data_IF_427431921804
#
_entry.id   IF_427431921804
#
_cell.length_a   1.000
_cell.length_b   1.000
_cell.length_c   1.000
_cell.angle_alpha   90.00
_cell.angle_beta   90.00
_cell.angle_gamma   90.00
#
_symmetry.space_group_name_H-M   'P 1'
#
loop_
_entity.id
_entity.type
_entity.pdbx_description
1 polymer ?
#
# COMPACT_ATOMS: atom_id res chain seq x y z
N UNK A 1 16.96 37.49 7.30
CA UNK A 1 16.60 37.01 8.59
C UNK A 1 15.78 36.18 8.53
N UNK A 2 16.61 34.90 7.93
CA UNK A 2 15.83 33.57 8.35
C UNK A 2 15.36 33.21 9.70
N UNK A 3 14.33 32.59 9.69
CA UNK A 3 13.30 32.37 10.70
C UNK A 3 13.99 30.88 11.36
N UNK A 4 14.77 30.86 12.47
CA UNK A 4 14.84 29.94 13.12
C UNK A 4 13.90 29.01 13.77
N UNK A 5 12.75 28.77 12.79
CA UNK A 5 11.85 28.02 13.36
C UNK A 5 12.45 26.33 14.34
N UNK A 6 12.24 26.40 15.35
CA UNK A 6 12.76 25.63 16.41
C UNK A 6 11.64 24.61 15.79
N UNK A 7 11.95 23.60 15.06
CA UNK A 7 11.58 22.70 14.35
C UNK A 7 11.01 21.41 15.37
N UNK A 8 9.66 21.08 15.65
CA UNK A 8 8.97 20.20 16.53
C UNK A 8 9.26 18.78 16.63
N UNK A 9 9.66 17.91 17.17
CA UNK A 9 9.91 16.55 16.86
C UNK A 9 8.93 16.24 15.65
N UNK A 10 7.50 16.50 16.01
CA UNK A 10 6.63 15.74 15.16
C UNK A 10 6.65 16.08 13.79
N UNK A 11 7.32 17.73 13.44
CA UNK A 11 7.35 18.16 12.64
C UNK A 11 8.01 17.89 11.57
N UNK A 12 9.61 17.05 11.89
CA UNK A 12 10.70 16.63 11.80
C UNK A 12 10.57 15.37 11.21
N UNK A 13 9.36 14.38 12.34
CA UNK A 13 8.97 13.14 11.45
C UNK A 13 8.19 13.34 10.48
N UNK A 14 6.79 14.10 10.13
CA UNK A 14 5.63 14.53 9.36
C UNK A 14 6.86 14.77 8.12
N UNK A 15 8.00 15.77 7.76
CA UNK A 15 8.76 15.60 6.89
C UNK A 15 9.27 14.75 6.04
N UNK A 16 9.77 13.85 6.93
CA UNK A 16 10.27 12.42 6.54
C UNK A 16 9.10 11.69 5.82
N UNK A 17 7.91 11.37 6.81
CA UNK A 17 7.32 10.78 5.89
C UNK A 17 6.32 11.44 4.53
N UNK A 18 6.30 12.53 4.84
CA UNK A 18 6.35 12.86 3.64
C UNK A 18 7.49 12.51 2.34
N UNK A 19 8.54 12.86 2.83
CA UNK A 19 9.62 12.53 1.81
C UNK A 19 9.90 10.46 1.36
N UNK A 20 9.62 10.00 2.28
CA UNK A 20 9.37 8.60 2.36
C UNK A 20 8.29 8.41 1.51
N UNK A 21 6.74 8.36 1.95
CA UNK A 21 6.04 8.57 1.09
C UNK A 21 6.28 8.88 -0.89
N UNK A 22 6.37 10.09 -1.52
CA UNK A 22 7.51 10.50 -2.75
C UNK A 22 8.19 9.30 -3.41
N UNK A 23 8.86 8.44 -2.03
CA UNK A 23 10.37 7.75 -2.58
C UNK A 23 11.60 8.03 -2.67
N UNK A 24 12.28 7.73 -2.31
CA UNK A 24 13.84 8.02 -1.89
C UNK A 24 14.96 7.02 -2.84
N UNK A 25 16.13 7.45 -2.61
CA UNK A 25 16.86 6.95 -3.67
C UNK A 25 17.75 6.41 -3.20
N UNK A 26 18.67 6.59 -1.91
CA UNK A 26 19.57 6.65 -1.44
C UNK A 26 19.37 5.46 0.20
N UNK A 27 19.86 4.48 0.00
CA UNK A 27 19.81 3.53 0.92
C UNK A 27 20.49 4.86 2.80
N UNK A 28 21.15 5.33 2.50
CA UNK A 28 21.45 6.27 3.63
C UNK A 28 20.43 7.13 4.19
N UNK A 29 19.77 7.38 3.25
CA UNK A 29 18.40 8.69 3.96
C UNK A 29 17.38 7.31 4.41
N UNK A 30 16.95 6.08 3.78
CA UNK A 30 16.20 5.33 4.62
C UNK A 30 17.05 5.16 6.38
N UNK A 31 17.91 4.98 6.20
CA UNK A 31 18.77 4.70 7.69
C UNK A 31 18.94 5.92 8.27
N UNK A 32 19.17 7.32 8.13
CA UNK A 32 18.76 8.27 8.80
C UNK A 32 17.47 8.57 8.89
N UNK A 33 16.33 8.22 8.15
CA UNK A 33 15.07 7.87 8.51
C UNK A 33 14.86 7.23 9.82
N UNK A 34 15.33 6.32 9.75
CA UNK A 34 14.93 5.02 10.42
C UNK A 34 15.39 5.51 12.26
N UNK A 35 16.19 6.77 12.21
CA UNK A 35 16.66 6.83 13.69
C UNK A 35 15.78 8.20 14.37
N UNK A 36 14.81 8.12 13.68
CA UNK A 36 13.68 9.50 14.02
C UNK A 36 12.27 8.84 14.02
N UNK A 37 11.99 8.08 12.80
CA UNK A 37 10.70 7.06 12.93
C UNK A 37 10.82 6.19 13.59
N UNK A 38 9.71 5.41 14.45
CA UNK A 38 8.88 4.42 15.16
C UNK A 38 8.45 3.51 13.99
N UNK A 39 8.55 2.28 14.54
CA UNK A 39 7.31 0.66 13.43
C UNK A 39 6.38 1.52 12.95
N UNK A 40 5.95 2.12 14.05
CA UNK A 40 4.51 2.09 13.53
C UNK A 40 4.54 3.02 12.64
N UNK A 41 5.18 4.40 12.49
CA UNK A 41 5.24 5.18 11.40
C UNK A 41 6.00 5.03 10.43
N UNK A 42 7.12 3.75 10.01
CA UNK A 42 6.96 3.17 8.99
C UNK A 42 5.72 2.50 8.75
N UNK A 43 5.69 1.26 9.50
CA UNK A 43 4.32 1.01 8.72
C UNK A 43 3.03 1.76 8.02
N UNK A 44 2.72 3.09 8.47
CA UNK A 44 1.87 3.63 7.81
C UNK A 44 2.81 4.34 6.32
N UNK A 45 3.46 4.89 6.55
CA UNK A 45 4.32 5.01 5.03
C UNK A 45 3.73 4.01 3.89
N UNK A 46 3.98 2.44 4.41
CA UNK A 46 4.10 1.26 3.77
C UNK A 46 3.17 1.33 3.35
N UNK A 47 2.04 1.79 3.88
CA UNK A 47 0.17 1.55 3.74
C UNK A 47 -0.20 2.56 2.92
N UNK A 48 0.13 3.99 3.24
CA UNK A 48 0.08 5.28 2.31
C UNK A 48 0.60 4.65 0.83
N UNK A 49 2.01 4.28 0.84
CA UNK A 49 2.30 4.40 -0.54
C UNK A 49 1.28 3.23 -1.13
N UNK A 50 0.95 2.01 -0.42
CA UNK A 50 0.08 0.76 -1.25
C UNK A 50 -1.14 1.40 -1.62
N UNK A 51 -1.79 2.60 -1.38
CA UNK A 51 -2.78 3.53 -1.10
C UNK A 51 -2.68 4.08 -2.82
N UNK A 52 -1.59 4.45 -2.84
CA UNK A 52 -1.64 5.33 -3.89
C UNK A 52 -0.82 4.55 -5.18
N UNK A 53 -0.90 2.97 -4.95
CA UNK A 53 -0.44 1.82 -5.62
C UNK A 53 1.30 1.81 -6.41
N UNK A 54 1.77 2.35 -5.46
CA UNK A 54 3.68 2.15 -4.72
C UNK A 54 3.72 1.14 -4.31
N UNK A 55 5.06 0.46 -4.69
CA UNK A 55 5.60 -0.39 -3.61
C UNK A 55 5.72 0.19 -2.19
N UNK A 56 5.59 -0.59 -1.11
CA UNK A 56 5.40 -0.61 0.24
C UNK A 56 6.82 0.19 0.84
N UNK A 57 8.17 -0.40 -0.18
CA UNK A 57 9.23 -0.04 0.02
C UNK A 57 9.44 1.31 -0.07
N UNK A 58 10.33 2.28 0.61
CA UNK A 58 10.64 3.74 -0.05
C UNK A 58 11.77 3.50 -1.09
N UNK A 59 12.55 2.84 -1.08
CA UNK A 59 12.99 2.86 -2.27
C UNK A 59 13.37 2.26 -3.87
N UNK A 60 11.85 1.70 -3.90
CA UNK A 60 11.10 1.19 -4.96
C UNK A 60 10.16 1.77 -5.51
N UNK A 61 10.32 3.01 -6.70
CA UNK A 61 9.67 3.32 -7.33
C UNK A 61 8.54 2.08 -8.05
N UNK A 62 8.32 1.41 -7.73
CA UNK A 62 7.26 0.30 -9.11
C UNK A 62 6.20 0.32 -8.30
N UNK A 63 5.14 0.55 -9.59
CA UNK A 63 3.73 0.18 -9.12
C UNK A 63 3.25 -1.00 -8.45
N UNK A 64 2.21 -1.30 -7.96
CA UNK A 64 1.38 -2.41 -7.56
C UNK A 64 0.64 -2.85 -8.40
N UNK A 65 0.15 -3.93 -8.87
CA UNK A 65 -0.22 -4.70 -9.59
C UNK A 65 -1.62 -4.36 -9.59
N UNK A 66 -2.65 -4.08 -10.10
CA UNK A 66 -4.00 -3.61 -9.99
C UNK A 66 -4.50 -4.64 -9.46
N UNK A 67 -4.66 -6.30 -9.83
CA UNK A 67 -5.39 -7.38 -9.91
C UNK A 67 -5.01 -7.97 -8.50
N UNK A 68 -3.94 -7.01 -7.80
CA UNK A 68 -3.77 -7.47 -6.03
C UNK A 68 -5.48 -6.98 -5.45
N UNK A 69 -6.20 -6.18 -5.87
CA UNK A 69 -7.39 -5.69 -4.81
C UNK A 69 -8.25 -6.36 -5.28
N UNK A 70 -8.42 -7.31 -6.30
CA UNK A 70 -9.51 -8.29 -6.23
C UNK A 70 -9.24 -9.55 -5.79
N UNK A 71 -8.21 -10.11 -5.25
CA UNK A 71 -7.90 -11.19 -5.14
C UNK A 71 -7.69 -11.27 -3.70
N UNK A 72 -8.70 -11.69 -2.79
CA UNK A 72 -8.60 -12.22 -1.31
C UNK A 72 -7.61 -12.26 -0.36
N UNK A 73 -7.79 -12.11 0.69
CA UNK A 73 -6.51 -11.80 1.60
C UNK A 73 -5.37 -13.16 1.70
N UNK A 74 -6.43 -14.46 1.39
CA UNK A 74 -5.56 -16.10 2.07
C UNK A 74 -5.38 -16.24 0.87
N UNK A 75 -4.46 -17.65 0.38
CA UNK A 75 -4.30 -18.23 -0.35
C UNK A 75 -4.12 -19.55 0.12
N UNK A 76 -4.52 -20.71 -0.43
CA UNK A 76 -4.91 -21.70 0.08
C UNK A 76 -3.59 -23.08 -0.67
N UNK A 77 -3.15 -23.61 -0.13
CA UNK A 77 -1.96 -24.47 -0.93
C UNK A 77 -2.35 -25.68 -0.53
N UNK A 78 -3.42 -26.23 -1.29
CA UNK A 78 -2.97 -28.08 -1.01
C UNK A 78 -2.48 -29.12 -1.18
N UNK A 79 -1.31 -28.54 -2.17
CA UNK A 79 -0.30 -29.39 -2.35
C UNK A 79 0.87 -29.43 -0.46
N UNK A 80 0.49 -27.83 -0.32
CA UNK A 80 1.53 -28.34 1.42
C UNK A 80 0.31 -27.63 2.43
N UNK A 81 -0.71 -28.22 2.19
CA UNK A 81 -2.01 -28.05 3.40
C UNK A 81 -1.61 -26.93 4.21
N UNK A 82 -1.05 -25.36 3.74
CA UNK A 82 -0.81 -24.52 4.14
C UNK A 82 -2.03 -23.47 3.57
N UNK A 83 -2.02 -22.66 4.62
CA UNK A 83 -3.06 -21.11 4.75
C UNK A 83 -1.88 -19.92 4.14
N UNK A 84 -1.57 -18.94 3.39
CA UNK A 84 -1.21 -17.91 3.32
C UNK A 84 -1.62 -16.78 3.13
N UNK A 85 -1.16 -15.87 4.44
CA UNK A 85 -1.37 -14.38 4.44
C UNK A 85 -0.72 -13.67 3.42
N UNK A 86 -1.70 -13.37 1.95
CA UNK A 86 -0.78 -12.66 1.67
C UNK A 86 -1.14 -11.03 1.57
N UNK A 87 -1.42 -10.59 2.73
CA UNK A 87 -2.05 -9.16 2.66
C UNK A 87 -0.78 -8.39 2.92
N UNK A 88 0.55 -8.93 3.79
CA UNK A 88 1.97 -8.21 3.63
C UNK A 88 2.61 -7.84 1.59
N UNK A 89 2.27 -9.18 1.39
CA UNK A 89 2.66 -9.44 0.30
C UNK A 89 2.38 -8.66 -1.08
N UNK A 90 0.71 -7.97 -0.82
CA UNK A 90 0.02 -6.98 -1.57
C UNK A 90 0.50 -5.33 -1.60
N UNK A 91 0.79 -5.39 -0.61
CA UNK A 91 2.01 -3.86 -0.25
C UNK A 91 3.40 -3.79 -1.18
N UNK A 92 3.71 -4.65 -1.51
CA UNK A 92 4.74 -4.92 -2.48
C UNK A 92 5.36 -5.27 -3.42
N UNK A 93 5.89 -4.83 -4.64
CA UNK A 93 5.87 -5.40 -5.94
C UNK A 93 6.68 -6.52 -5.80
N UNK A 94 7.20 -6.99 -5.35
CA UNK A 94 7.88 -8.60 -5.33
C UNK A 94 8.42 -9.13 -4.04
N UNK A 95 9.25 -10.35 -3.70
CA UNK A 95 9.25 -11.22 -2.64
C UNK A 95 10.49 -10.26 -1.99
N UNK A 96 11.34 -9.52 -2.58
CA UNK A 96 12.25 -8.62 -2.71
C UNK A 96 12.60 -8.07 -1.65
N UNK A 97 11.41 -7.01 -2.35
CA UNK A 97 10.92 -5.72 -1.62
C UNK A 97 10.16 -6.27 -0.17
N UNK A 98 9.69 -6.97 0.02
CA UNK A 98 9.06 -7.48 1.05
C UNK A 98 9.65 -7.82 2.37
N UNK A 99 11.29 -8.54 1.65
CA UNK A 99 12.13 -8.80 2.89
C UNK A 99 13.12 -8.08 2.95
N UNK A 100 13.21 -7.00 2.41
CA UNK A 100 14.20 -5.93 2.62
C UNK A 100 13.25 -4.63 3.86
N UNK A 101 11.87 -4.13 3.12
CA UNK A 101 11.01 -3.41 3.81
C UNK A 101 10.81 -4.10 5.23
N UNK A 102 10.81 -5.84 5.10
CA UNK A 102 10.71 -5.85 6.58
C UNK A 102 11.68 -6.13 7.57
N UNK A 103 12.83 -6.42 7.21
CA UNK A 103 14.39 -6.46 7.50
C UNK A 103 14.19 -4.59 8.39
N UNK A 104 14.42 -3.53 7.67
CA UNK A 104 14.25 -2.44 7.84
C UNK A 104 12.75 -1.65 8.93
N UNK A 105 11.83 -2.70 8.86
CA UNK A 105 10.80 -2.14 9.62
C UNK A 105 10.88 -2.73 11.10
N UNK A 106 11.62 -4.26 11.10
CA UNK A 106 12.33 -4.55 11.61
C UNK A 106 13.25 -3.93 13.03
N UNK A 107 14.30 -3.49 12.54
CA UNK A 107 15.64 -2.54 13.01
C UNK A 107 14.77 -1.69 13.62
N UNK A 108 13.53 -1.05 13.28
CA UNK A 108 13.06 0.10 13.66
C UNK A 108 12.51 -0.20 15.60
N UNK A 109 12.53 0.90 16.39
CA UNK A 109 12.29 0.88 17.71
C UNK A 109 10.05 1.10 17.78
N UNK A 110 9.84 0.40 18.54
CA UNK A 110 8.35 0.26 18.50
C UNK A 110 7.55 1.41 18.88
N UNK A 111 8.14 2.57 19.52
CA UNK A 111 7.83 3.86 19.67
C UNK A 111 9.14 4.65 19.93
N UNK A 112 8.34 5.81 19.57
CA UNK A 112 9.45 7.37 19.49
C UNK A 112 9.81 6.95 20.50
N UNK A 113 11.81 7.48 20.55
CA UNK A 113 12.55 8.04 21.78
C UNK A 113 12.03 9.38 22.14
N UNK A 114 11.89 9.81 23.46
CA UNK A 114 11.27 10.47 23.62
C UNK A 114 12.49 11.94 23.71
N UNK A 115 13.45 11.51 24.13
CA UNK A 115 14.65 12.18 23.87
C UNK A 115 15.67 11.73 22.27
N UNK A 116 15.49 12.96 21.31
CA UNK A 116 16.16 13.29 20.08
C UNK A 116 17.21 14.76 20.57
N UNK A 117 18.30 14.38 20.10
CA UNK A 117 19.21 15.29 19.60
C UNK A 117 18.91 16.55 19.09
N UNK A 118 18.51 17.79 18.94
CA UNK A 118 18.36 18.77 18.13
C UNK A 118 19.39 18.88 16.97
N UNK A 119 20.77 18.27 17.22
CA UNK A 119 21.53 18.58 16.07
C UNK A 119 21.29 16.99 15.21
N UNK A 120 21.08 15.93 15.58
CA UNK A 120 20.80 15.28 15.07
C UNK A 120 19.46 15.07 14.09
N UNK A 121 18.51 15.32 14.56
CA UNK A 121 17.25 15.84 14.12
C UNK A 121 17.74 16.59 12.69
N UNK A 122 18.33 17.73 13.38
CA UNK A 122 18.71 18.59 11.84
C UNK A 122 19.69 18.49 10.80
N UNK A 123 21.03 17.51 11.72
CA UNK A 123 21.78 16.48 10.25
C UNK A 123 20.80 15.21 9.49
N UNK A 124 19.76 14.75 9.76
CA UNK A 124 19.21 14.11 9.43
C UNK A 124 17.78 14.78 7.92
N UNK A 125 17.76 16.31 8.94
CA UNK A 125 16.67 16.93 7.62
C UNK A 125 17.36 17.39 6.91
N UNK A 126 18.43 17.82 6.44
CA UNK A 126 19.34 17.71 5.57
C UNK A 126 19.65 17.23 4.34
N UNK A 127 19.54 16.14 4.70
CA UNK A 127 19.60 14.55 4.00
C UNK A 127 18.72 14.86 3.14
N UNK A 128 17.16 14.91 3.33
CA UNK A 128 16.20 15.19 2.96
C UNK A 128 15.85 16.35 2.05
N UNK A 129 16.20 18.20 2.27
CA UNK A 129 16.49 18.93 1.53
C UNK A 129 16.74 18.72 0.14
N UNK A 130 17.65 18.43 0.21
CA UNK A 130 17.80 18.11 -1.24
C UNK A 130 16.77 17.17 -2.27
N UNK A 131 16.19 16.82 -1.67
CA UNK A 131 14.70 16.25 -2.36
C UNK A 131 13.55 17.19 -2.93
N UNK A 132 13.89 18.51 -2.74
CA UNK A 132 13.30 19.84 -3.20
C UNK A 132 11.69 19.68 -3.40
N UNK A 133 11.27 19.82 -2.77
CA UNK A 133 9.96 19.96 -3.11
C UNK A 133 9.15 21.02 -4.47
N UNK A 134 9.69 21.35 -4.94
CA UNK A 134 9.63 22.10 -6.11
C UNK A 134 9.34 21.38 -7.54
N UNK A 135 9.16 20.16 -7.47
CA UNK A 135 8.17 19.42 -8.64
C UNK A 135 7.11 19.48 -8.38
N UNK A 136 6.48 20.04 -9.24
CA UNK A 136 5.03 20.69 -9.56
C UNK A 136 4.57 18.91 -10.80
N UNK A 137 5.20 17.82 -10.41
CA UNK A 137 4.53 17.02 -11.86
C UNK A 137 3.21 16.80 -11.54
N UNK A 138 2.75 17.00 -13.02
CA UNK A 138 1.27 17.34 -13.28
C UNK A 138 0.41 16.12 -12.81
N UNK A 139 -0.19 16.07 -11.61
CA UNK A 139 -0.91 15.22 -11.49
C UNK A 139 -2.18 15.95 -12.38
N UNK A 140 -2.54 15.10 -13.46
CA UNK A 140 -3.78 15.28 -14.55
C UNK A 140 -5.06 15.39 -13.80
N UNK A 141 -5.87 16.33 -13.65
CA UNK A 141 -6.92 16.22 -13.28
C UNK A 141 -7.63 15.46 -13.91
N UNK A 142 -8.30 14.12 -13.34
CA UNK A 142 -9.49 13.19 -14.07
C UNK A 142 -9.66 12.16 -12.82
N UNK A 143 -10.56 12.86 -11.93
CA UNK A 143 -10.72 11.94 -11.22
C UNK A 143 -11.68 12.74 -9.86
N UNK A 144 -12.22 13.67 -10.30
CA UNK A 144 -13.21 13.76 -8.99
C UNK A 144 -14.10 12.57 -8.11
N UNK A 145 -14.23 12.16 -7.32
CA UNK A 145 -14.65 11.36 -6.63
C UNK A 145 -15.75 12.14 -6.65
N UNK A 146 -17.10 11.06 -7.81
CA UNK A 146 -18.21 11.18 -8.07
C UNK A 146 -19.47 11.60 -7.13
N UNK A 147 -18.94 12.08 -5.89
CA UNK A 147 -20.40 12.56 -5.13
C UNK A 147 -21.12 13.45 -5.18
N UNK A 148 -20.89 13.93 -6.39
CA UNK A 148 -22.25 15.61 -6.82
C UNK A 148 -23.57 14.99 -6.71
N UNK A 149 -24.02 13.79 -6.96
CA UNK A 149 -25.02 12.94 -7.23
C UNK A 149 -25.50 11.39 -6.44
N UNK A 150 -25.14 12.16 -4.84
CA UNK A 150 -25.82 10.55 -3.86
C UNK A 150 -26.73 11.75 -3.05
N UNK A 151 -28.35 11.38 -3.28
CA UNK A 151 -29.39 11.98 -2.49
C UNK A 151 -29.88 10.73 -1.77
N UNK A 152 -29.68 11.47 0.11
CA UNK A 152 -30.27 10.32 0.85
C UNK A 152 -31.66 10.27 0.93
N UNK A 153 -32.09 9.69 0.54
CA UNK A 153 -33.92 9.70 0.40
C UNK A 153 -34.18 8.87 1.57
N UNK A 154 -34.76 8.87 2.63
CA UNK A 154 -35.11 8.20 3.74
C UNK A 154 -36.55 7.23 3.36
N UNK A 155 -36.34 5.77 3.92
CA UNK A 155 -37.18 5.36 3.19
C UNK A 155 -38.09 5.03 4.67
N UNK A 156 -38.81 6.13 4.82
CA UNK A 156 -39.72 5.50 6.12
C UNK A 156 -41.27 4.67 5.38
N UNK A 157 -40.97 2.89 5.18
CA UNK A 157 -41.75 2.44 5.21
C UNK A 157 -41.17 1.18 6.14
N UNK A 158 -42.29 1.51 7.76
CA UNK A 158 -42.32 0.14 8.66
C UNK A 158 -43.32 -0.99 7.90
N UNK A 159 -42.52 -2.03 7.72
CA UNK A 159 -42.79 -3.16 6.99
C UNK A 159 -41.93 -4.27 7.64
N UNK A 160 -43.01 -5.16 8.77
CA UNK A 160 -41.99 -5.74 9.06
C UNK A 160 -42.10 -7.12 8.02
N UNK A 161 -40.58 -7.55 7.73
CA UNK A 161 -40.73 -9.21 6.92
C UNK A 161 -39.51 -8.93 5.73
N UNK A 162 -38.49 -9.79 5.98
CA UNK A 162 -37.65 -10.49 5.07
C UNK A 162 -36.82 -9.02 3.96
N UNK A 163 -35.50 -9.48 4.32
CA UNK A 163 -34.30 -9.01 3.67
C UNK A 163 -34.01 -9.86 2.73
N UNK A 164 -34.45 -9.87 1.61
CA UNK A 164 -33.58 -10.54 0.59
C UNK A 164 -32.61 -9.52 -0.10
N UNK A 165 -31.52 -9.72 -0.01
CA UNK A 165 -30.34 -9.03 -0.65
C UNK A 165 -30.35 -9.61 -2.39
N UNK A 166 -31.11 -8.82 -2.55
CA UNK A 166 -31.02 -8.90 -4.38
C UNK A 166 -29.92 -8.04 -5.16
N UNK A 167 -28.78 -9.16 -5.33
CA UNK A 167 -27.77 -8.23 -6.13
C UNK A 167 -28.21 -7.99 -7.38
N UNK A 168 -28.56 -6.70 -8.33
CA UNK A 168 -28.61 -6.14 -9.35
C UNK A 168 -27.78 -6.74 -10.45
N UNK A 169 -28.67 -7.65 -11.12
CA UNK A 169 -28.21 -7.98 -12.60
C UNK A 169 -28.05 -7.32 -13.84
N UNK A 170 -26.67 -6.85 -14.07
CA UNK A 170 -25.96 -6.26 -15.30
C UNK A 170 -25.95 -7.45 -16.30
N UNK A 171 -26.68 -6.71 -17.19
CA UNK A 171 -26.61 -7.77 -18.54
C UNK A 171 -25.69 -8.01 -19.33
N UNK A 172 -24.59 -8.05 -19.14
CA UNK A 172 -23.35 -8.15 -20.58
C UNK A 172 -23.72 -8.80 -21.48
N UNK A 173 -24.21 -8.79 -22.64
CA UNK A 173 -24.51 -10.03 -23.77
C UNK A 173 -23.38 -9.94 -24.43
N UNK A 174 -22.34 -10.80 -23.69
CA UNK A 174 -21.56 -11.65 -24.63
C UNK A 174 -21.11 -13.03 -25.24
N UNK A 175 -21.40 -12.93 -26.61
CA UNK A 175 -21.35 -14.36 -27.56
C UNK A 175 -20.92 -15.43 -26.95
N UNK A 176 -21.31 -16.63 -27.38
CA UNK A 176 -20.94 -18.25 -26.76
C UNK A 176 -19.68 -18.11 -27.34
N UNK A 177 -18.48 -19.22 -27.07
CA UNK A 177 -17.51 -19.28 -27.44
C UNK A 177 -17.86 -21.38 -27.55
N UNK A 178 -17.36 -21.67 -28.62
CA UNK A 178 -17.71 -23.29 -28.93
C UNK A 178 -16.88 -24.07 -28.17
N UNK A 179 -17.47 -24.91 -27.45
CA UNK A 179 -17.10 -25.81 -26.49
C UNK A 179 -15.73 -27.16 -27.62
N UNK A 180 -14.56 -27.05 -27.05
CA UNK A 180 -13.55 -28.08 -27.47
C UNK A 180 -13.92 -29.84 -26.63
N UNK A 181 -14.33 -30.54 -27.20
CA UNK A 181 -14.36 -31.63 -26.46
C UNK A 181 -12.84 -32.39 -25.73
N UNK A 182 -13.24 -33.52 -25.16
CA UNK A 182 -12.20 -33.90 -24.48
C UNK A 182 -11.95 -34.85 -25.48
N UNK A 183 -10.21 -35.79 -25.18
CA UNK A 183 -9.50 -36.79 -25.10
C UNK A 183 -8.72 -37.11 -24.19
N UNK A 184 -9.59 -38.39 -23.54
CA UNK A 184 -8.87 -39.21 -22.29
C UNK A 184 -8.10 -40.02 -22.97
N UNK A 185 -7.04 -40.19 -23.22
CA UNK A 185 -6.38 -41.60 -23.85
C UNK A 185 -5.66 -42.11 -22.16
N UNK A 186 -6.26 -42.97 -22.10
CA UNK A 186 -6.42 -44.20 -20.68
C UNK A 186 -4.68 -45.14 -21.81
N UNK A 187 -3.89 -44.73 -21.35
CA UNK A 187 -2.57 -45.93 -20.99
C UNK A 187 -3.05 -47.02 -20.82
N UNK A 188 -2.97 -48.16 -21.01
CA UNK A 188 -3.22 -49.06 -20.58
C UNK A 188 -2.30 -50.44 -21.37
N UNK A 189 -1.25 -50.83 -21.16
CA UNK A 189 -0.52 -52.03 -21.77
C UNK A 189 0.62 -52.26 -20.47
N UNK A 190 0.22 -53.41 -19.44
CA UNK A 190 0.57 -54.94 -19.39
C UNK A 190 2.53 -54.92 -19.97
N UNK A 191 3.07 -55.65 -18.67
CA UNK A 191 3.16 -56.71 -18.16
C UNK A 191 3.98 -56.77 -17.02
#
# INVERSE_FOLDING_TARGET
MEKEQLISVDDAVLKIQLALLRGIREENQLFAAGSLLSRSDYEDVVTERSIVKLCGYPLCANRLPEERASRGRYRISLKEHKVYDLHETYLYCSSRCVIESRAFGGSLEEKRVAVLNSAKIDEVLKLFEELGFDRREGLSERGGLGLKELKIEENVNVGVGKCCWKIGAESNKGKPKKGRERERERGRIRE
#
